data_IF_082954319009
#
_entry.id   IF_082954319009
#
_cell.length_a   1.000
_cell.length_b   1.000
_cell.length_c   1.000
_cell.angle_alpha   90.00
_cell.angle_beta   90.00
_cell.angle_gamma   90.00
#
_symmetry.space_group_name_H-M   'P 1'
#
loop_
_entity.id
_entity.type
_entity.pdbx_description
1 polymer ?
#
# COMPACT_ATOMS: atom_id res chain seq x y z
N UNK A 1 13.97 -4.87 26.72
CA UNK A 1 13.29 -4.13 26.11
C UNK A 1 13.92 -3.42 25.20
N UNK A 2 14.00 -3.75 24.01
CA UNK A 2 14.79 -3.62 22.43
C UNK A 2 14.05 -3.15 21.71
N UNK A 3 13.87 -2.00 21.49
CA UNK A 3 13.29 -1.24 20.28
C UNK A 3 14.16 -1.40 18.98
N UNK A 4 14.74 -2.49 18.65
CA UNK A 4 15.19 -3.14 17.98
C UNK A 4 14.77 -4.24 17.10
N UNK A 5 13.52 -4.57 17.31
CA UNK A 5 12.63 -5.31 16.31
C UNK A 5 11.42 -4.36 15.26
N UNK A 6 11.22 -3.25 15.70
CA UNK A 6 10.38 -2.72 14.76
C UNK A 6 11.11 -2.33 13.33
N UNK A 7 11.08 -3.42 12.55
CA UNK A 7 11.00 -3.71 10.82
C UNK A 7 10.46 -2.45 10.63
N UNK A 8 11.07 -0.94 10.78
CA UNK A 8 10.52 -0.01 9.96
C UNK A 8 10.12 -0.08 8.31
N UNK A 9 11.12 -1.30 8.10
CA UNK A 9 10.80 -1.84 6.59
C UNK A 9 9.14 -2.56 6.14
N UNK A 10 8.81 -2.68 7.60
CA UNK A 10 7.36 -3.30 7.12
C UNK A 10 6.18 -2.49 6.98
N UNK A 11 6.39 -1.21 6.98
CA UNK A 11 5.63 0.02 6.02
C UNK A 11 5.59 -0.61 4.95
N UNK A 12 4.23 -0.67 4.58
CA UNK A 12 2.80 -1.52 3.59
C UNK A 12 3.63 -0.48 2.25
N UNK A 13 4.14 -0.21 1.96
CA UNK A 13 4.65 0.90 1.14
C UNK A 13 4.21 0.55 -0.62
N UNK A 14 3.76 -0.90 -0.36
CA UNK A 14 3.07 -1.20 -1.67
C UNK A 14 1.74 -0.70 -1.71
N UNK A 15 0.60 -0.15 -0.56
CA UNK A 15 -0.09 -0.31 -0.54
C UNK A 15 -0.18 1.25 -0.83
N UNK A 16 1.19 2.31 -0.13
CA UNK A 16 1.37 3.40 -0.73
C UNK A 16 1.86 3.64 -2.45
N UNK A 17 2.30 2.68 -2.73
CA UNK A 17 2.14 3.42 -4.30
C UNK A 17 0.83 2.61 -4.74
N UNK A 18 0.06 1.81 -4.25
CA UNK A 18 -0.91 1.46 -5.16
C UNK A 18 -2.61 2.53 -5.07
N UNK A 19 -2.06 3.09 -3.86
CA UNK A 19 -2.95 4.39 -3.35
C UNK A 19 -2.11 5.80 -4.53
N UNK A 20 -0.91 6.44 -4.60
CA UNK A 20 -0.38 7.25 -5.43
C UNK A 20 -0.96 6.83 -6.81
N UNK A 21 -0.62 5.76 -7.05
CA UNK A 21 -1.06 5.31 -8.77
C UNK A 21 -2.36 5.27 -9.20
N UNK A 22 -3.35 5.12 -8.12
CA UNK A 22 -4.98 5.17 -8.15
C UNK A 22 -5.15 6.54 -8.46
N UNK A 23 -4.20 7.58 -7.73
CA UNK A 23 -4.98 8.90 -7.85
C UNK A 23 -4.01 9.47 -8.87
N UNK A 24 -2.73 9.14 -9.40
CA UNK A 24 -2.11 10.02 -10.58
C UNK A 24 -2.62 9.15 -12.40
N UNK A 25 -2.82 7.67 -12.18
CA UNK A 25 -2.88 6.91 -13.25
C UNK A 25 -4.39 6.17 -13.22
N UNK A 26 -4.85 6.43 -12.15
CA UNK A 26 -6.38 6.60 -12.40
C UNK A 26 -6.74 4.49 -12.14
N UNK A 27 -7.83 4.19 -12.10
CA UNK A 27 -8.35 2.88 -11.52
C UNK A 27 -7.49 1.75 -12.28
N UNK A 28 -7.29 1.68 -13.53
CA UNK A 28 -7.11 0.71 -14.81
C UNK A 28 -5.58 0.17 -14.40
N UNK A 29 -4.91 1.24 -14.47
CA UNK A 29 -3.64 1.42 -13.75
C UNK A 29 -3.03 0.51 -12.64
N UNK A 30 -4.08 0.91 -11.84
CA UNK A 30 -3.77 0.48 -10.79
C UNK A 30 -4.05 -1.05 -9.75
N UNK A 31 -5.68 -1.43 -10.51
CA UNK A 31 -5.88 -2.71 -10.70
C UNK A 31 -4.56 -3.68 -11.54
N UNK A 32 -4.14 -3.48 -12.60
CA UNK A 32 -3.38 -4.06 -13.64
C UNK A 32 -2.17 -4.37 -12.31
N UNK A 33 -1.60 -3.22 -11.94
CA UNK A 33 -0.42 -3.50 -10.84
C UNK A 33 -0.29 -4.03 -9.53
N UNK A 34 -1.39 -3.90 -9.11
CA UNK A 34 -2.07 -4.68 -7.70
C UNK A 34 -2.28 -6.22 -8.09
N UNK A 35 -2.88 -6.28 -9.16
CA UNK A 35 -3.10 -8.05 -9.74
C UNK A 35 -1.47 -8.82 -10.03
N UNK A 36 -0.72 -7.86 -10.92
CA UNK A 36 0.26 -7.99 -11.59
C UNK A 36 1.52 -8.29 -10.25
N UNK A 37 1.58 -7.15 -9.26
CA UNK A 37 2.42 -7.61 -8.36
C UNK A 37 2.10 -8.77 -7.24
N UNK A 38 0.87 -8.65 -6.88
CA UNK A 38 -0.05 -9.52 -6.34
C UNK A 38 0.70 -11.12 -6.38
N UNK A 39 0.68 -11.65 -7.79
CA UNK A 39 0.73 -12.70 -8.45
C UNK A 39 2.56 -13.24 -8.48
N UNK A 40 2.53 -11.80 -8.40
CA UNK A 40 4.70 -11.89 -8.45
C UNK A 40 5.11 -12.43 -6.78
N UNK A 41 4.23 -11.69 -6.30
CA UNK A 41 4.80 -11.94 -4.38
C UNK A 41 3.98 -13.25 -4.46
N UNK A 42 3.07 -13.77 -4.59
CA UNK A 42 2.64 -15.13 -4.52
C UNK A 42 3.43 -16.19 -4.95
N UNK A 43 3.83 -15.63 -6.21
CA UNK A 43 4.81 -16.78 -7.17
C UNK A 43 6.28 -16.75 -6.09
N UNK A 44 6.90 -16.00 -5.64
CA UNK A 44 8.32 -15.70 -5.03
C UNK A 44 7.75 -15.87 -3.50
N UNK A 45 7.06 -15.82 -3.05
CA UNK A 45 6.81 -16.12 -1.59
C UNK A 45 6.47 -17.26 -0.79
N UNK A 46 6.57 -18.14 -1.88
CA UNK A 46 6.17 -19.67 -1.75
C UNK A 46 4.42 -19.58 -0.96
N UNK A 47 3.78 -18.94 -0.95
CA UNK A 47 2.58 -18.23 -0.32
C UNK A 47 1.28 -19.15 -0.78
N UNK A 48 0.08 -19.33 0.08
CA UNK A 48 -1.06 -20.24 -0.88
C UNK A 48 -1.22 -19.67 -1.96
N UNK A 49 -1.42 -20.40 -3.00
CA UNK A 49 -1.93 -20.09 -4.62
C UNK A 49 -2.58 -18.88 -4.69
N UNK A 50 -2.09 -17.51 -4.71
CA UNK A 50 -3.39 -16.37 -4.97
C UNK A 50 -3.48 -15.51 -3.72
N UNK A 51 -3.10 -15.47 -2.27
CA UNK A 51 -2.99 -15.31 -1.26
C UNK A 51 -2.78 -14.10 -1.35
N UNK A 52 -1.70 -13.63 -1.64
CA UNK A 52 -1.58 -12.02 -1.59
C UNK A 52 -1.76 -11.34 -2.98
N UNK A 53 -2.34 -12.03 -3.98
CA UNK A 53 -2.90 -11.16 -5.00
C UNK A 53 -4.39 -10.88 -4.60
N UNK A 54 -5.03 -11.61 -4.05
CA UNK A 54 -6.43 -11.66 -3.33
C UNK A 54 -6.30 -10.55 -2.24
N UNK A 55 -5.16 -9.90 -1.34
CA UNK A 55 -5.32 -9.28 -0.73
C UNK A 55 -5.11 -7.58 -1.62
N UNK A 56 -4.00 -7.54 -2.14
CA UNK A 56 -3.81 -6.67 -2.94
C UNK A 56 -5.28 -6.47 -3.98
N UNK A 57 -5.67 -7.06 -4.37
CA UNK A 57 -7.21 -6.43 -4.97
C UNK A 57 -7.98 -6.00 -3.90
N UNK A 58 -8.01 -6.68 -2.74
CA UNK A 58 -8.58 -5.88 -1.22
C UNK A 58 -8.23 -4.89 -1.08
N UNK A 59 -7.11 -4.60 -1.52
CA UNK A 59 -6.58 -3.20 -0.75
C UNK A 59 -6.83 -2.27 -1.76
N UNK A 60 -6.17 -2.51 -3.29
CA UNK A 60 -7.54 -2.01 -4.07
C UNK A 60 -8.73 -1.30 -4.00
N UNK A 61 -9.54 -2.51 -3.77
CA UNK A 61 -11.00 -2.44 -3.07
C UNK A 61 -10.81 -1.40 -1.85
N UNK A 62 -10.41 -1.08 -1.46
CA UNK A 62 -10.68 -0.27 -0.35
C UNK A 62 -10.25 1.25 -0.56
N UNK A 63 -9.14 1.18 -1.05
CA UNK A 63 -8.72 2.62 -2.08
C UNK A 63 -9.68 3.11 -2.24
N UNK A 64 -10.44 2.20 -3.47
CA UNK A 64 -11.70 2.90 -4.61
C UNK A 64 -12.61 3.63 -3.47
N UNK A 65 -13.12 2.37 -2.60
CA UNK A 65 -14.34 2.81 -1.90
C UNK A 65 -13.72 3.91 -1.12
N UNK A 66 -12.27 4.62 -0.38
CA UNK A 66 -11.98 4.98 0.12
C UNK A 66 -12.12 6.64 -0.24
N UNK A 67 -11.51 6.16 -1.90
CA UNK A 67 -11.47 7.35 -2.91
C UNK A 67 -13.10 7.72 -2.76
N UNK A 68 -13.96 7.14 -3.11
CA UNK A 68 -15.76 7.52 -3.36
C UNK A 68 -15.64 8.26 -1.76
N UNK A 69 -15.46 7.99 -0.67
CA UNK A 69 -16.03 8.87 0.46
C UNK A 69 -14.96 10.13 0.89
N UNK A 70 -13.74 10.00 0.61
CA UNK A 70 -12.83 10.90 0.91
C UNK A 70 -11.74 11.25 -0.34
N UNK A 71 -11.86 12.66 -0.52
CA UNK A 71 -10.86 13.01 -1.96
C UNK A 71 -9.21 12.99 -1.24
N UNK A 72 -8.29 12.46 -2.23
CA UNK A 72 -7.28 11.79 -2.23
C UNK A 72 -6.44 13.02 -2.36
N UNK A 73 -7.18 13.89 -2.82
CA UNK A 73 -6.58 15.36 -3.16
C UNK A 73 -5.47 15.84 -2.16
N UNK A 74 -6.43 15.84 -0.64
CA UNK A 74 -6.22 16.39 0.99
C UNK A 74 -5.47 15.74 1.47
N UNK A 75 -4.72 16.27 1.98
CA UNK A 75 -3.45 15.29 2.57
C UNK A 75 -4.04 14.56 4.02
N UNK A 76 -5.03 14.94 4.11
CA UNK A 76 -6.20 14.26 5.48
C UNK A 76 -7.01 13.38 5.03
N UNK A 77 -7.60 13.38 3.64
CA UNK A 77 -7.58 12.17 3.06
C UNK A 77 -6.89 10.84 2.60
N UNK A 78 -5.44 11.10 2.22
CA UNK A 78 -4.82 10.26 1.93
C UNK A 78 -4.63 9.50 3.19
N UNK A 79 -4.28 10.45 4.30
CA UNK A 79 -3.69 9.52 5.50
C UNK A 79 -4.95 8.54 6.07
N UNK A 80 -6.23 8.92 5.80
CA UNK A 80 -7.41 7.78 6.11
C UNK A 80 -7.39 6.73 4.65
N UNK A 81 -7.16 7.49 4.06
CA UNK A 81 -7.54 6.29 2.98
C UNK A 81 -6.34 4.58 3.39
N UNK A 82 -5.01 5.54 3.28
CA UNK A 82 -4.14 4.60 3.09
C UNK A 82 -4.15 4.16 4.43
N UNK A 83 -4.13 4.65 5.18
CA UNK A 83 -4.30 3.96 6.59
C UNK A 83 -6.02 2.69 6.90
N UNK A 84 -6.95 3.20 6.10
CA UNK A 84 -8.09 2.51 5.64
C UNK A 84 -7.72 1.11 5.06
N UNK A 85 -6.97 1.75 4.46
CA UNK A 85 -6.49 0.06 3.08
C UNK A 85 -5.34 -0.63 3.99
N UNK A 86 -4.80 -0.43 4.42
CA UNK A 86 -3.47 -1.01 5.49
C UNK A 86 -4.25 -1.74 6.74
N UNK A 87 -4.79 -1.10 6.88
CA UNK A 87 -5.78 -1.91 8.12
C UNK A 87 -6.74 -2.98 7.00
N UNK A 88 -7.31 -2.61 6.05
CA UNK A 88 -8.39 -3.81 5.13
C UNK A 88 -7.17 -4.93 5.40
N UNK A 89 -6.13 -4.70 4.48
CA UNK A 89 -5.30 -5.89 3.90
C UNK A 89 -4.97 -6.89 5.65
N UNK A 90 -4.60 -5.98 6.48
CA UNK A 90 -4.39 -6.94 7.53
C UNK A 90 -5.20 -7.78 8.02
N UNK A 91 -6.87 -7.40 8.43
CA UNK A 91 -7.30 -7.82 8.95
C UNK A 91 -8.03 -8.97 7.70
N UNK A 92 -7.81 -8.68 6.44
CA UNK A 92 -7.74 -9.73 5.77
C UNK A 92 -7.28 -11.13 5.76
N UNK A 93 -5.50 -10.34 5.96
CA UNK A 93 -4.99 -11.56 5.72
C UNK A 93 -4.84 -12.19 7.67
N UNK A 94 -5.54 -11.43 8.31
CA UNK A 94 -5.83 -11.95 9.59
C UNK A 94 -6.61 -13.09 9.62
N UNK A 95 -7.99 -13.08 8.78
CA UNK A 95 -9.19 -13.53 7.90
C UNK A 95 -8.51 -15.13 7.42
N UNK A 96 -7.80 -14.78 6.47
CA UNK A 96 -7.23 -15.94 5.90
C UNK A 96 -6.78 -16.95 6.87
N UNK A 97 -5.11 -16.35 7.44
CA UNK A 97 -4.40 -17.20 8.27
C UNK A 97 -5.31 -17.47 9.25
N UNK A 98 -6.70 -17.01 9.60
CA UNK A 98 -7.43 -18.08 10.84
C UNK A 98 -8.29 -19.26 10.11
N UNK A 99 -8.63 -18.93 8.61
CA UNK A 99 -9.16 -19.91 8.17
C UNK A 99 -8.59 -21.21 7.72
N UNK A 100 -7.20 -20.65 7.20
CA UNK A 100 -6.32 -21.89 6.69
C UNK A 100 -5.38 -22.81 7.67
N UNK A 101 -4.92 -21.90 8.65
CA UNK A 101 -4.16 -22.24 9.63
C UNK A 101 -4.72 -22.50 11.08
N UNK A 102 -5.70 -23.02 10.66
CA UNK A 102 -6.46 -23.06 12.53
C UNK A 102 -6.05 -23.20 13.77
N UNK A 103 -5.19 -22.89 13.97
CA UNK A 103 -3.99 -22.81 15.29
C UNK A 103 -3.17 -21.99 15.40
N UNK A 104 -3.50 -20.92 14.77
CA UNK A 104 -2.28 -19.47 15.29
C UNK A 104 -3.42 -18.67 16.46
N UNK A 105 -2.78 -19.27 18.00
CA UNK A 105 -3.02 -18.37 18.72
C UNK A 105 -2.13 -17.16 18.90
N UNK A 106 -2.65 -15.98 18.31
CA UNK A 106 -1.75 -14.89 18.29
C UNK A 106 -2.05 -14.35 19.55
N UNK A 107 -0.42 -13.51 20.21
CA UNK A 107 -0.97 -12.54 21.17
C UNK A 107 -0.97 -10.99 21.15
N UNK A 108 -1.57 -10.99 22.07
CA UNK A 108 -1.91 -9.23 21.83
C UNK A 108 -1.04 -8.24 21.78
N UNK A 109 0.59 -8.63 21.73
CA UNK A 109 1.57 -7.77 21.05
C UNK A 109 1.49 -7.61 20.02
N UNK A 110 1.51 -8.59 19.06
CA UNK A 110 0.63 -8.91 17.98
C UNK A 110 0.19 -8.10 16.95
N UNK A 111 -1.10 -7.64 17.57
CA UNK A 111 -2.29 -7.10 17.46
C UNK A 111 -2.38 -4.98 17.55
N UNK A 112 -1.42 -4.95 18.78
CA UNK A 112 -1.02 -3.34 19.18
C UNK A 112 0.20 -3.04 18.51
N UNK A 113 1.43 -3.99 18.44
CA UNK A 113 2.47 -3.67 17.13
C UNK A 113 1.59 -3.61 15.29
N UNK A 114 0.55 -4.24 15.04
CA UNK A 114 0.33 -4.20 13.93
C UNK A 114 -0.69 -2.99 13.94
N UNK A 115 -1.89 -2.20 15.19
CA UNK A 115 -2.23 -1.07 14.89
C UNK A 115 -0.88 -0.08 14.90
N UNK A 116 0.09 -0.36 15.48
CA UNK A 116 1.02 0.70 15.60
C UNK A 116 1.61 0.99 14.12
N UNK A 117 1.88 0.14 13.21
CA UNK A 117 2.41 0.00 11.73
C UNK A 117 1.41 0.50 11.21
N UNK A 118 0.22 0.00 11.52
CA UNK A 118 -1.05 1.12 10.27
C UNK A 118 -1.24 2.30 10.31
N UNK A 119 -0.93 2.98 11.51
CA UNK A 119 -0.72 4.67 12.33
C UNK A 119 0.46 5.04 11.58
N UNK A 120 1.38 4.27 11.87
CA UNK A 120 2.96 4.67 11.04
C UNK A 120 2.85 5.27 9.34
N UNK A 121 2.18 3.76 8.88
CA UNK A 121 2.23 3.76 7.50
C UNK A 121 1.35 5.08 7.10
N UNK A 122 -0.15 4.84 7.71
CA UNK A 122 -0.72 6.12 7.03
C UNK A 122 -0.49 7.60 7.44
N UNK A 123 0.62 7.74 8.59
CA UNK A 123 1.17 9.16 8.78
C UNK A 123 2.05 9.49 8.00
N UNK A 124 3.19 8.36 7.46
CA UNK A 124 4.12 8.64 6.47
C UNK A 124 3.48 9.00 5.30
N UNK A 125 1.94 8.40 5.02
CA UNK A 125 2.06 8.16 3.64
C UNK A 125 1.88 10.06 2.90
N UNK A 126 1.14 10.97 3.65
CA UNK A 126 1.67 12.25 2.93
C UNK A 126 2.54 12.78 2.61
N UNK A 127 3.83 12.27 3.36
CA UNK A 127 5.36 12.65 2.97
C UNK A 127 5.93 11.79 2.07
N UNK A 128 5.30 10.97 1.61
CA UNK A 128 6.26 9.98 0.47
C UNK A 128 5.07 10.56 -0.53
N UNK A 129 3.85 10.73 -0.53
CA UNK A 129 3.03 11.61 -1.58
C UNK A 129 3.95 12.46 -2.64
N UNK A 130 4.37 13.41 -1.20
CA UNK A 130 4.93 14.64 -1.41
C UNK A 130 6.60 14.44 -2.01
N UNK A 131 6.91 13.00 -1.94
CA UNK A 131 8.39 13.00 -2.34
C UNK A 131 8.04 11.97 -3.68
N UNK A 132 6.92 11.55 -4.07
CA UNK A 132 6.73 11.07 -5.69
C UNK A 132 6.28 12.04 -6.60
N UNK A 133 5.98 13.50 -5.80
CA UNK A 133 5.20 14.30 -7.23
C UNK A 133 6.60 15.51 -7.26
N UNK A 134 7.34 15.27 -6.22
CA UNK A 134 8.64 16.13 -6.56
C UNK A 134 9.43 15.38 -7.52
N UNK A 135 9.86 13.79 -7.12
CA UNK A 135 10.34 12.64 -8.22
C UNK A 135 9.56 12.75 -9.71
N UNK A 136 8.76 12.75 -9.82
CA UNK A 136 7.86 13.35 -11.28
C UNK A 136 8.04 14.20 -11.52
N UNK A 137 8.08 15.41 -11.35
CA UNK A 137 8.09 16.88 -11.04
C UNK A 137 9.65 16.96 -11.96
N UNK A 138 10.70 16.44 -11.27
CA UNK A 138 12.47 16.27 -11.92
C UNK A 138 12.40 15.71 -12.99
N UNK A 139 11.94 14.19 -13.01
CA UNK A 139 11.72 13.60 -14.67
C UNK A 139 10.67 13.73 -15.36
N UNK A 140 9.47 14.72 -15.65
CA UNK A 140 9.39 15.73 -16.84
C UNK A 140 9.51 16.46 -16.53
N UNK A 141 10.35 17.42 -16.25
CA UNK A 141 11.26 18.43 -16.66
C UNK A 141 12.74 17.76 -17.31
N UNK A 142 13.07 17.06 -17.47
CA UNK A 142 14.23 16.22 -18.34
C UNK A 142 13.58 15.31 -19.20
N UNK A 143 12.38 15.14 -19.24
CA UNK A 143 12.12 15.04 -20.92
C UNK A 143 11.99 15.93 -21.47
N UNK A 144 10.99 17.26 -21.16
CA UNK A 144 10.94 18.11 -21.66
C UNK A 144 12.25 18.88 -22.42
N UNK A 145 13.59 19.06 -21.81
CA UNK A 145 14.59 19.53 -21.88
C UNK A 145 15.33 18.79 -23.02
N UNK A 146 15.45 17.45 -22.77
CA UNK A 146 15.48 16.35 -23.73
C UNK A 146 14.65 16.73 -25.27
N UNK A 147 13.35 17.58 -25.05
CA UNK A 147 13.07 17.26 -26.34
C UNK A 147 13.15 18.55 -26.92
N UNK A 148 13.39 19.67 -26.26
CA UNK A 148 13.85 20.95 -26.89
C UNK A 148 15.10 20.83 -26.96
N UNK A 149 16.12 19.73 -27.50
CA UNK A 149 17.50 20.07 -27.69
C UNK A 149 17.69 18.91 -28.67
N UNK A 150 16.39 18.40 -29.70
CA UNK A 150 16.44 17.73 -30.73
C UNK A 150 16.07 19.01 -31.82
N UNK A 151 17.20 19.30 -32.87
CA UNK A 151 16.82 20.18 -33.76
C UNK A 151 15.92 19.44 -35.18
#
# INVERSE_FOLDING_TARGET
MSIMGLNLTDLDLLTIIIAYLFLFYGQTATVVFAFGQGILIDLFSGGLHGLFTFLYLCVFGGVYLGSQFFNLQHPRGQMIIVALAVLLKKVMFFMMLTVFYHRLAFSKDFLWVSGLLVMGTGLISPILFYLFDCLRADSLEDTLSSLNERP
#
